data_IF_068900358737
#
_entry.id   IF_068900358737
#
_cell.length_a   1.000
_cell.length_b   1.000
_cell.length_c   1.000
_cell.angle_alpha   90.00
_cell.angle_beta   90.00
_cell.angle_gamma   90.00
#
_symmetry.space_group_name_H-M   'P 1'
#
loop_
_entity.id
_entity.type
_entity.pdbx_description
1 polymer ?
#
# COMPACT_ATOMS: atom_id res chain seq x y z
N UNK A 1 -5.07 1.02 24.29
CA UNK A 1 -5.28 2.74 23.80
C UNK A 1 -4.67 2.59 22.38
N UNK A 2 -3.19 2.57 22.14
CA UNK A 2 -2.47 3.40 20.97
C UNK A 2 -2.91 2.58 19.71
N UNK A 3 -3.17 1.45 19.88
CA UNK A 3 -3.96 0.55 18.43
C UNK A 3 -5.12 1.54 17.95
N UNK A 4 -6.51 1.76 19.09
CA UNK A 4 -7.18 2.70 18.58
C UNK A 4 -6.89 3.73 18.05
N UNK A 5 -5.84 4.50 18.54
CA UNK A 5 -5.45 5.78 18.19
C UNK A 5 -4.94 6.07 16.48
N UNK A 6 -3.95 4.69 16.51
CA UNK A 6 -3.55 4.59 15.25
C UNK A 6 -4.35 4.03 14.09
N UNK A 7 -5.61 3.35 14.42
CA UNK A 7 -6.27 2.73 13.77
C UNK A 7 -7.02 3.91 13.34
N UNK A 8 -7.17 4.87 13.94
CA UNK A 8 -8.35 6.15 13.76
C UNK A 8 -7.48 6.81 12.79
N UNK A 9 -5.74 7.47 13.18
CA UNK A 9 -5.21 7.96 11.80
C UNK A 9 -5.34 6.90 10.62
N UNK A 10 -5.17 6.01 10.74
CA UNK A 10 -5.27 5.18 9.26
C UNK A 10 -6.34 5.26 8.55
N UNK A 11 -7.34 5.37 9.11
CA UNK A 11 -8.55 5.21 8.63
C UNK A 11 -9.07 6.78 8.36
N UNK A 12 -8.73 7.96 8.68
CA UNK A 12 -8.94 9.25 8.26
C UNK A 12 -7.78 9.31 7.43
N UNK A 13 -6.56 9.27 7.40
CA UNK A 13 -5.90 9.58 6.18
C UNK A 13 -5.55 8.74 4.77
N UNK A 14 -6.27 7.59 4.69
CA UNK A 14 -6.16 6.13 3.96
C UNK A 14 -7.13 5.62 3.73
N UNK A 15 -8.19 5.51 4.72
CA UNK A 15 -9.05 4.79 4.90
C UNK A 15 -8.37 3.32 4.00
N UNK A 16 -9.45 3.02 2.49
CA UNK A 16 -8.54 1.48 2.32
C UNK A 16 -7.69 1.59 1.61
N UNK A 17 -7.19 2.74 0.95
CA UNK A 17 -5.60 2.74 0.53
C UNK A 17 -4.30 2.06 1.46
N UNK A 18 -3.92 1.73 -0.05
CA UNK A 18 -2.19 1.14 0.63
C UNK A 18 -1.67 2.21 1.29
N UNK A 19 -1.02 1.54 2.85
CA UNK A 19 -0.13 2.97 3.30
C UNK A 19 1.14 2.61 3.72
N UNK A 20 2.59 3.42 4.15
CA UNK A 20 3.40 2.81 4.43
C UNK A 20 4.00 3.60 5.67
N UNK A 21 4.99 2.86 6.15
CA UNK A 21 5.20 3.58 7.34
C UNK A 21 5.94 5.19 7.46
N UNK A 22 7.04 5.61 6.51
CA UNK A 22 7.04 6.52 6.22
C UNK A 22 6.14 7.45 6.11
N UNK A 23 5.01 6.91 5.95
CA UNK A 23 4.07 7.99 5.60
C UNK A 23 3.19 8.43 6.80
N UNK A 24 3.40 7.22 7.72
CA UNK A 24 2.44 7.51 9.38
C UNK A 24 3.72 8.31 10.27
N UNK A 25 5.45 8.45 9.88
CA UNK A 25 6.67 9.06 10.43
C UNK A 25 6.09 10.89 10.14
N UNK A 26 5.65 11.03 9.05
CA UNK A 26 5.48 12.18 7.83
C UNK A 26 3.93 12.85 8.74
N UNK A 27 2.81 12.10 9.36
CA UNK A 27 2.08 12.20 9.86
C UNK A 27 1.95 12.33 11.48
N UNK A 28 3.48 12.56 11.93
CA UNK A 28 4.20 12.51 13.57
C UNK A 28 3.91 11.56 14.41
N UNK A 29 3.37 10.28 13.97
CA UNK A 29 2.95 9.23 15.21
C UNK A 29 4.55 8.45 15.06
N UNK A 30 4.44 8.38 16.43
CA UNK A 30 5.81 7.39 16.91
C UNK A 30 5.72 6.35 17.51
N UNK A 31 6.70 5.86 18.24
CA UNK A 31 6.55 4.41 18.53
C UNK A 31 5.35 4.00 18.11
N UNK A 32 4.95 3.81 17.26
CA UNK A 32 3.53 3.01 16.62
C UNK A 32 3.94 1.97 16.35
N UNK A 33 4.83 0.96 15.98
CA UNK A 33 5.40 -0.52 15.89
C UNK A 33 4.33 -1.23 16.56
N UNK A 34 4.88 -1.45 17.47
CA UNK A 34 4.13 -2.08 18.36
C UNK A 34 2.54 -2.08 18.29
N UNK A 35 2.07 -1.18 18.26
CA UNK A 35 0.58 -0.86 17.99
C UNK A 35 0.22 -0.98 16.39
N UNK A 36 1.28 -1.07 15.05
CA UNK A 36 1.01 -1.51 14.20
C UNK A 36 0.94 -2.79 13.78
N UNK A 37 1.90 -3.87 14.45
CA UNK A 37 2.00 -4.92 14.24
C UNK A 37 1.00 -5.68 14.90
N UNK A 38 -0.14 -5.09 16.20
CA UNK A 38 -0.76 -5.62 16.90
C UNK A 38 -2.17 -5.53 15.60
N UNK A 39 -2.05 -4.68 15.04
CA UNK A 39 -3.63 -4.38 13.82
C UNK A 39 -3.56 -4.89 13.30
N UNK A 40 -1.95 -5.68 12.51
CA UNK A 40 -1.91 -6.63 11.45
C UNK A 40 -2.29 -8.20 12.52
N UNK A 41 -2.11 -8.68 13.84
CA UNK A 41 -1.83 -9.89 14.27
C UNK A 41 -3.46 -10.12 14.75
N UNK A 42 -4.30 -8.96 14.71
CA UNK A 42 -6.22 -8.83 14.76
C UNK A 42 -6.45 -9.45 13.69
N UNK A 43 -6.18 -9.00 12.44
CA UNK A 43 -6.91 -9.24 10.81
C UNK A 43 -7.26 -8.15 10.58
N UNK A 44 -6.96 -6.62 11.27
CA UNK A 44 -7.13 -5.69 10.85
C UNK A 44 -6.70 -4.64 9.65
N UNK A 45 -5.47 -5.02 9.73
CA UNK A 45 -4.46 -4.44 8.38
C UNK A 45 -3.79 -5.52 7.71
N UNK A 46 -3.46 -5.70 6.40
CA UNK A 46 -2.81 -6.84 5.77
C UNK A 46 -1.16 -6.30 5.70
N UNK A 47 -0.42 -6.74 6.20
CA UNK A 47 1.10 -6.69 6.26
C UNK A 47 1.54 -7.24 4.38
N UNK A 48 1.94 -5.87 3.41
CA UNK A 48 2.45 -6.65 2.31
C UNK A 48 3.59 -6.29 2.07
N UNK A 49 4.77 -7.42 2.50
CA UNK A 49 5.81 -7.60 2.61
C UNK A 49 6.59 -7.71 1.28
N UNK A 50 8.00 -7.44 0.72
CA UNK A 50 8.54 -7.01 -0.11
C UNK A 50 8.13 -8.75 -0.94
N UNK A 51 8.29 -8.82 -1.65
CA UNK A 51 7.80 -9.97 -2.80
C UNK A 51 9.20 -9.56 -3.71
N UNK A 52 10.06 -11.07 -3.41
CA UNK A 52 11.44 -11.23 -4.41
C UNK A 52 12.16 -12.83 -4.85
N UNK A 53 12.75 -12.72 -5.80
CA UNK A 53 12.65 -14.18 -6.05
C UNK A 53 13.96 -14.53 -5.72
N UNK A 54 14.61 -15.95 -6.20
CA UNK A 54 15.55 -16.31 -6.00
C UNK A 54 16.72 -15.75 -5.40
N UNK A 55 18.02 -15.78 -4.86
CA UNK A 55 19.24 -14.99 -4.99
C UNK A 55 19.77 -15.14 -6.05
N UNK A 56 19.59 -14.30 -6.63
CA UNK A 56 20.76 -14.01 -8.12
C UNK A 56 19.90 -13.94 -9.52
N UNK A 57 18.94 -13.74 -9.19
CA UNK A 57 18.07 -13.90 -10.39
C UNK A 57 17.42 -12.43 -10.31
N UNK A 58 17.04 -11.95 -11.97
CA UNK A 58 16.97 -10.56 -12.41
C UNK A 58 15.53 -10.57 -12.65
N UNK A 59 14.85 -9.72 -12.26
CA UNK A 59 13.61 -9.00 -12.42
C UNK A 59 13.26 -7.77 -13.06
N UNK A 60 12.24 -7.79 -13.53
CA UNK A 60 11.47 -6.59 -14.87
C UNK A 60 10.08 -6.41 -14.89
N UNK A 61 9.96 -5.21 -14.69
CA UNK A 61 8.05 -5.23 -14.71
C UNK A 61 7.54 -4.03 -15.44
N UNK A 62 6.86 -4.19 -16.31
CA UNK A 62 5.64 -2.81 -16.96
C UNK A 62 4.56 -3.27 -16.24
N UNK A 63 3.72 -2.12 -16.37
CA UNK A 63 2.49 -2.22 -15.83
C UNK A 63 1.66 -1.04 -16.69
N UNK A 64 0.10 -1.08 -16.92
CA UNK A 64 -0.92 -0.22 -17.36
C UNK A 64 -2.10 -0.52 -16.73
N UNK A 65 -2.78 0.80 -16.34
CA UNK A 65 -3.77 0.61 -16.38
C UNK A 65 -5.43 0.69 -17.18
N UNK A 66 -6.17 -0.03 -17.38
CA UNK A 66 -6.73 -0.26 -19.28
C UNK A 66 -8.10 -0.18 -18.34
N UNK A 67 -8.99 0.86 -18.81
CA UNK A 67 -10.38 0.48 -18.68
C UNK A 67 -10.99 0.23 -19.48
N UNK A 68 -12.13 -0.96 -19.35
CA UNK A 68 -12.81 -1.27 -20.25
C UNK A 68 -14.45 -0.64 -20.58
N UNK A 69 -14.40 -0.09 -21.63
CA UNK A 69 -15.38 0.92 -22.04
C UNK A 69 -16.72 0.13 -22.22
N UNK A 70 -17.85 0.67 -22.80
CA UNK A 70 -18.90 -0.07 -23.44
C UNK A 70 -18.32 0.32 -24.55
N UNK A 71 -17.47 1.24 -25.47
CA UNK A 71 -17.06 1.45 -26.70
C UNK A 71 -16.27 0.90 -27.06
N UNK A 72 -15.48 0.91 -25.97
CA UNK A 72 -13.69 0.57 -26.52
C UNK A 72 -12.96 0.04 -25.32
N UNK A 73 -12.02 -0.53 -25.37
CA UNK A 73 -10.85 -0.32 -24.52
C UNK A 73 -9.64 0.37 -24.16
N UNK A 74 -9.67 1.08 -23.87
CA UNK A 74 -8.71 2.35 -23.50
C UNK A 74 -7.58 1.75 -22.89
N UNK A 75 -6.19 2.21 -23.37
CA UNK A 75 -5.00 2.22 -22.17
C UNK A 75 -5.03 3.50 -21.28
N UNK A 76 -5.39 3.77 -20.43
CA UNK A 76 -5.20 4.81 -19.90
C UNK A 76 -4.00 5.64 -19.52
N UNK A 77 -2.97 4.75 -19.30
CA UNK A 77 -2.08 5.24 -18.80
C UNK A 77 -0.85 5.03 -19.74
N UNK A 78 -0.97 4.89 -21.14
CA UNK A 78 -0.05 4.91 -21.86
C UNK A 78 0.46 6.76 -22.68
N UNK A 79 1.55 6.22 -22.45
CA UNK A 79 2.12 7.59 -22.81
C UNK A 79 3.41 7.16 -24.27
N UNK A 80 4.40 8.13 -24.01
CA UNK A 80 5.10 8.14 -25.41
C UNK A 80 6.55 7.79 -24.97
N UNK A 81 6.57 6.80 -23.92
CA UNK A 81 7.68 6.42 -23.14
C UNK A 81 7.16 4.80 -23.25
N UNK A 82 6.28 4.55 -22.60
CA UNK A 82 6.24 2.76 -22.72
C UNK A 82 4.43 2.67 -22.65
#
# INVERSE_FOLDING_TARGET
>A
QKSKQLLSVINQNFGTLAFCRRWLDRLGQTKYLIALKNLCDVGILDPCPPLCDTKGCYTAQFEHTILLRPTCKEVISRGDDY
#
